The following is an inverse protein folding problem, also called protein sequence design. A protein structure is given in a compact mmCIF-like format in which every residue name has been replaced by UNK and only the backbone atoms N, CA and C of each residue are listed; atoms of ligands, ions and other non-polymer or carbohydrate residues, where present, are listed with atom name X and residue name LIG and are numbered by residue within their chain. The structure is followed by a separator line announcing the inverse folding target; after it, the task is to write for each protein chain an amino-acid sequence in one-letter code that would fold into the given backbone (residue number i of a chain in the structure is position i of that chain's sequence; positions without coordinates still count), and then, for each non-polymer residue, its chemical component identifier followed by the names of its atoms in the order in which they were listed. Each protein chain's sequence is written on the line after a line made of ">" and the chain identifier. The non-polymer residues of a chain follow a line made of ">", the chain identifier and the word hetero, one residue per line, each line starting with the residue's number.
data_IF_616116372040
#
_entry.id   IF_616116372040
#
_cell.length_a   1.000
_cell.length_b   1.000
_cell.length_c   1.000
_cell.angle_alpha   90.00
_cell.angle_beta   90.00
_cell.angle_gamma   90.00
#
_symmetry.space_group_name_H-M   'P 1'
#
loop_
_entity.id
_entity.type
_entity.pdbx_description
1 polymer ?
#
# COMPACT_ATOMS: atom_id res chain seq x y z
N UNK A 1 24.18 5.51 -5.40
CA UNK A 1 24.75 5.00 -4.28
C UNK A 1 23.95 3.93 -3.26
N UNK A 2 22.90 3.53 -3.17
CA UNK A 2 22.18 3.17 -1.95
C UNK A 2 22.93 1.59 -2.18
N UNK A 3 22.86 1.07 -3.63
CA UNK A 3 23.10 0.20 -4.34
C UNK A 3 24.40 -0.56 -3.99
N UNK A 4 25.76 0.40 -3.91
CA UNK A 4 26.94 -0.38 -3.52
C UNK A 4 27.30 -0.08 -2.29
N UNK A 5 26.65 0.76 -1.39
CA UNK A 5 26.56 0.52 -0.24
C UNK A 5 25.62 -1.06 -0.10
N UNK A 6 24.61 -1.32 -0.37
CA UNK A 6 24.32 -2.58 -0.12
C UNK A 6 24.46 -3.74 -0.30
N UNK A 7 25.86 -3.76 -1.31
CA UNK A 7 26.56 -5.01 -1.87
C UNK A 7 27.83 -4.74 -1.50
N UNK A 8 28.21 -3.81 -0.40
CA UNK A 8 29.20 -3.78 0.54
C UNK A 8 29.04 -4.80 1.50
N UNK A 9 28.05 -4.64 2.36
CA UNK A 9 27.16 -4.90 3.78
C UNK A 9 27.04 -6.37 2.58
N UNK A 10 26.34 -6.92 1.70
CA UNK A 10 26.35 -8.36 1.51
C UNK A 10 27.89 -8.76 1.70
N UNK A 11 28.85 -8.59 1.04
CA UNK A 11 30.27 -9.23 0.97
C UNK A 11 30.47 -9.29 2.23
N UNK A 12 30.63 -8.00 3.07
CA UNK A 12 30.96 -8.25 4.95
C UNK A 12 29.87 -9.32 5.85
N UNK A 13 28.72 -9.58 4.89
CA UNK A 13 27.78 -10.57 5.75
C UNK A 13 28.47 -12.35 5.03
N UNK A 14 29.42 -12.20 4.31
CA UNK A 14 29.34 -13.26 3.80
C UNK A 14 28.69 -13.90 3.05
N UNK A 15 27.81 -12.89 2.13
CA UNK A 15 26.53 -13.51 1.17
C UNK A 15 26.89 -13.47 -0.11
N UNK A 16 26.95 -14.58 -0.93
CA UNK A 16 27.58 -14.28 -2.16
C UNK A 16 26.74 -13.60 -3.20
N UNK A 17 27.35 -12.41 -3.85
CA UNK A 17 26.07 -11.97 -4.74
C UNK A 17 26.40 -12.20 -5.86
N UNK A 18 25.06 -12.89 -5.85
CA UNK A 18 25.22 -13.78 -7.67
C UNK A 18 24.41 -12.57 -8.61
N UNK A 19 24.44 -12.94 -10.13
CA UNK A 19 23.66 -11.82 -10.89
C UNK A 19 22.31 -11.81 -10.88
N UNK A 20 21.35 -13.07 -10.60
CA UNK A 20 20.26 -13.10 -10.05
C UNK A 20 19.57 -12.45 -8.71
N UNK A 21 20.36 -12.34 -7.80
CA UNK A 21 20.50 -11.44 -6.43
C UNK A 21 20.80 -9.92 -6.82
N UNK A 22 21.55 -9.30 -8.16
CA UNK A 22 22.08 -8.45 -8.03
C UNK A 22 20.55 -7.71 -9.04
N UNK A 23 20.28 -8.80 -9.90
CA UNK A 23 18.84 -8.13 -10.65
C UNK A 23 17.76 -8.00 -9.83
N UNK A 24 17.38 -8.74 -8.99
CA UNK A 24 16.33 -8.70 -7.43
C UNK A 24 16.35 -7.08 -7.03
N UNK A 25 17.77 -6.76 -6.19
CA UNK A 25 18.16 -6.11 -6.07
C UNK A 25 17.90 -4.39 -6.79
N UNK A 26 18.57 -4.59 -8.16
CA UNK A 26 18.32 -3.24 -8.85
C UNK A 26 16.99 -3.14 -9.05
N UNK A 27 15.88 -4.19 -9.31
CA UNK A 27 14.44 -3.98 -9.36
C UNK A 27 13.81 -2.97 -8.53
N UNK A 28 14.30 -3.80 -7.26
CA UNK A 28 13.72 -3.05 -6.13
C UNK A 28 14.02 -1.55 -5.61
N UNK A 29 15.45 -1.32 -6.07
CA UNK A 29 16.14 0.24 -5.76
C UNK A 29 15.55 0.93 -6.88
N UNK A 30 15.43 0.47 -8.26
CA UNK A 30 15.09 1.44 -9.45
C UNK A 30 13.48 1.69 -9.77
N UNK A 31 12.61 0.62 -9.19
CA UNK A 31 11.23 0.98 -9.73
C UNK A 31 10.44 1.89 -9.38
N UNK A 32 11.04 2.63 -8.02
CA UNK A 32 9.96 4.03 -8.01
C UNK A 32 8.84 3.48 -7.09
N UNK A 33 8.09 2.16 -7.46
CA UNK A 33 7.28 1.52 -7.09
C UNK A 33 7.61 -0.02 -5.68
N UNK A 34 6.52 0.33 -4.90
CA UNK A 34 6.78 -0.79 -4.32
C UNK A 34 5.98 -2.30 -4.68
N UNK A 35 7.05 -2.91 -4.91
CA UNK A 35 7.07 -4.29 -6.03
C UNK A 35 6.75 -5.74 -4.79
N UNK A 36 5.61 -6.73 -5.01
CA UNK A 36 5.49 -7.21 -4.55
C UNK A 36 6.25 -8.62 -4.86
N UNK A 37 6.24 -10.05 -4.49
CA UNK A 37 7.51 -11.17 -4.67
C UNK A 37 6.80 -11.10 -6.28
N UNK A 38 5.40 -11.32 -6.72
CA UNK A 38 4.79 -11.95 -8.77
C UNK A 38 5.65 -10.78 -9.03
N UNK A 39 5.61 -9.41 -8.71
CA UNK A 39 5.31 -8.15 -9.61
C UNK A 39 6.98 -8.61 -10.11
N UNK A 40 8.00 -8.55 -8.80
CA UNK A 40 9.15 -8.65 -9.04
C UNK A 40 10.05 -9.75 -9.68
N UNK A 41 9.21 -10.91 -9.80
CA UNK A 41 9.43 -12.46 -9.91
C UNK A 41 9.21 -11.82 -11.86
N UNK A 42 8.05 -11.44 -12.04
CA UNK A 42 7.52 -10.93 -13.97
C UNK A 42 8.64 -10.35 -14.10
N UNK A 43 9.31 -8.82 -13.73
CA UNK A 43 10.17 -7.99 -13.67
C UNK A 43 11.46 -8.89 -14.17
N UNK A 44 11.63 -9.61 -13.21
CA UNK A 44 13.06 -10.03 -13.20
C UNK A 44 13.33 -11.33 -14.15
N UNK A 45 11.97 -11.73 -14.49
CA UNK A 45 11.92 -12.69 -15.38
C UNK A 45 12.04 -12.71 -16.91
N UNK A 46 11.70 -10.87 -17.39
CA UNK A 46 12.03 -10.33 -18.75
C UNK A 46 13.45 -10.15 -19.09
N UNK A 47 14.07 -9.93 -17.47
CA UNK A 47 15.16 -10.23 -17.87
C UNK A 47 16.54 -11.64 -18.24
N UNK A 48 15.86 -12.02 -17.20
CA UNK A 48 16.69 -13.17 -16.80
C UNK A 48 15.32 -14.52 -17.14
N UNK A 49 15.43 -15.09 -18.36
CA UNK A 49 14.32 -16.49 -18.56
C UNK A 49 14.60 -17.46 -17.84
N UNK A 50 15.82 -17.93 -17.30
CA UNK A 50 15.93 -18.94 -16.26
C UNK A 50 15.59 -18.48 -15.05
N UNK A 51 15.18 -17.57 -14.50
CA UNK A 51 14.78 -17.27 -12.84
C UNK A 51 13.66 -18.02 -12.96
N UNK A 52 13.38 -18.77 -11.49
CA UNK A 52 12.13 -18.85 -10.90
C UNK A 52 11.44 -18.04 -9.87
N UNK A 53 10.33 -18.66 -9.27
CA UNK A 53 10.00 -17.47 -8.64
C UNK A 53 10.72 -18.26 -6.79
N UNK A 54 10.84 -19.62 -6.24
CA UNK A 54 12.02 -19.75 -5.66
C UNK A 54 13.28 -19.48 -5.37
N UNK A 55 13.65 -18.70 -6.62
CA UNK A 55 14.91 -17.84 -6.04
C UNK A 55 14.52 -16.76 -5.94
N UNK A 56 13.33 -15.76 -6.42
CA UNK A 56 12.90 -14.89 -5.97
C UNK A 56 12.62 -14.72 -4.48
N UNK A 57 11.80 -15.82 -4.16
CA UNK A 57 11.53 -16.09 -2.73
C UNK A 57 12.70 -15.97 -1.78
N UNK A 58 13.53 -17.01 -2.15
CA UNK A 58 14.38 -17.05 -1.51
C UNK A 58 15.80 -16.06 -1.04
N UNK A 59 15.54 -15.37 -2.40
CA UNK A 59 16.64 -13.77 -2.20
C UNK A 59 15.91 -12.92 -1.35
N UNK A 60 14.92 -12.59 -1.40
CA UNK A 60 13.96 -11.68 -1.00
C UNK A 60 14.57 -12.24 1.15
N UNK A 61 13.83 -13.12 1.08
CA UNK A 61 14.33 -13.89 2.63
C UNK A 61 15.31 -13.56 3.23
N UNK A 62 16.40 -13.78 2.37
CA UNK A 62 17.76 -13.97 2.40
C UNK A 62 18.04 -12.10 2.23
N UNK A 63 17.75 -11.36 1.84
CA UNK A 63 17.95 -9.51 1.83
C UNK A 63 17.46 -9.01 3.07
N UNK A 64 16.41 -9.51 3.37
CA UNK A 64 15.44 -9.11 4.35
C UNK A 64 16.54 -9.52 5.73
N UNK A 65 16.20 -10.65 5.74
CA UNK A 65 17.16 -11.14 7.19
C UNK A 65 18.71 -10.37 7.42
N UNK A 66 19.26 -10.02 5.95
CA UNK A 66 20.80 -9.31 6.22
C UNK A 66 20.60 -7.67 6.46
N UNK A 67 18.80 -7.24 6.76
CA UNK A 67 18.54 -5.98 7.14
C UNK A 67 18.63 -4.89 6.07
N UNK A 68 18.76 -5.37 4.58
CA UNK A 68 18.77 -4.24 3.22
C UNK A 68 17.88 -4.27 2.64
N UNK A 69 16.62 -5.14 2.65
CA UNK A 69 15.07 -5.01 2.22
C UNK A 69 14.03 -5.05 3.64
N UNK A 70 13.35 -3.66 3.41
CA UNK A 70 12.24 -4.04 4.30
C UNK A 70 11.00 -4.66 3.44
N UNK A 71 10.47 -5.26 4.52
CA UNK A 71 8.78 -5.95 4.10
C UNK A 71 7.74 -4.84 4.80
N UNK A 72 6.87 -4.54 3.91
CA UNK A 72 5.58 -3.75 4.30
C UNK A 72 4.57 -4.30 3.71
N UNK A 73 3.57 -4.52 4.73
CA UNK A 73 2.27 -4.93 4.63
C UNK A 73 1.35 -3.56 3.82
N UNK A 74 1.92 -2.59 3.62
CA UNK A 74 0.98 -1.19 3.27
C UNK A 74 -0.49 -1.17 3.90
N UNK A 75 -0.72 -2.01 5.05
CA UNK A 75 -2.28 -1.51 5.49
C UNK A 75 -3.15 -2.73 5.22
N UNK A 76 -2.00 -3.53 4.29
CA UNK A 76 -3.28 -4.70 4.15
C UNK A 76 -3.93 -4.40 2.96
N UNK A 77 -3.75 -3.63 2.02
CA UNK A 77 -4.62 -2.96 0.93
C UNK A 77 -4.35 -3.71 -0.25
N UNK A 78 -3.45 -4.99 -0.10
CA UNK A 78 -3.78 -5.87 -1.35
C UNK A 78 -3.86 -7.29 -0.93
N UNK A 79 -4.68 -7.30 0.49
CA UNK A 79 -4.66 -8.34 1.28
C UNK A 79 -3.63 -8.83 1.95
N UNK A 80 -3.16 -10.28 2.23
CA UNK A 80 -2.07 -10.43 2.66
C UNK A 80 -0.43 -10.57 1.63
N UNK A 81 -0.53 -9.52 0.84
CA UNK A 81 0.28 -9.46 -0.28
C UNK A 81 1.42 -8.60 0.72
N UNK A 82 2.82 -9.29 0.70
CA UNK A 82 3.38 -8.21 1.06
C UNK A 82 4.33 -7.28 -0.28
N UNK A 83 4.97 -5.76 0.29
CA UNK A 83 5.56 -4.98 -0.68
C UNK A 83 7.26 -5.15 0.18
N UNK A 84 7.94 -4.92 -0.76
CA UNK A 84 9.73 -5.24 -0.52
C UNK A 84 10.41 -3.55 -0.99
N UNK A 85 10.60 -2.93 -0.37
CA UNK A 85 11.65 -1.68 -0.53
C UNK A 85 13.37 -2.09 -0.24
N UNK A 86 14.58 -1.03 -0.68
CA UNK A 86 15.60 -1.43 -0.31
C UNK A 86 15.47 -0.62 1.17
N UNK A 87 15.93 -0.87 2.39
CA UNK A 87 16.48 -0.14 3.27
C UNK A 87 16.90 1.34 3.49
N UNK A 88 16.04 1.95 3.42
CA UNK A 88 16.66 3.82 3.48
C UNK A 88 17.38 3.85 4.86
N UNK A 89 18.06 4.52 5.17
CA UNK A 89 18.82 5.38 5.90
C UNK A 89 17.86 6.48 6.55
N UNK A 90 16.99 6.95 5.69
CA UNK A 90 15.62 7.92 6.19
C UNK A 90 14.83 7.61 6.63
N UNK A 91 14.06 7.59 7.82
CA UNK A 91 12.95 7.51 8.25
C UNK A 91 11.90 8.29 7.28
N UNK A 92 10.96 7.46 6.86
CA UNK A 92 9.66 8.02 5.85
C UNK A 92 8.50 7.29 6.61
N UNK A 93 7.76 8.01 6.11
CA UNK A 93 6.44 7.21 6.11
C UNK A 93 5.48 6.80 5.10
N UNK A 94 4.97 5.77 4.89
CA UNK A 94 3.95 5.48 3.57
C UNK A 94 2.79 6.17 3.70
N UNK A 95 2.40 6.38 2.88
CA UNK A 95 0.46 7.17 2.85
C UNK A 95 -0.32 6.47 1.20
N UNK A 96 -0.93 5.73 1.75
CA UNK A 96 -1.49 4.77 1.06
C UNK A 96 -2.76 4.98 0.90
N UNK A 97 -3.26 5.04 -0.59
CA UNK A 97 -4.52 5.78 -0.71
C UNK A 97 -5.43 4.03 -0.69
N UNK A 98 -6.62 4.11 0.27
CA UNK A 98 -7.12 3.16 0.93
C UNK A 98 -8.39 2.04 -0.77
N UNK A 99 -8.17 2.97 -1.68
CA UNK A 99 -9.34 3.25 -2.97
C UNK A 99 -8.31 2.77 -4.13
N UNK A 100 -7.52 2.98 -4.25
CA UNK A 100 -6.81 3.08 -5.15
C UNK A 100 -5.29 1.85 -5.48
N UNK A 101 -4.97 2.29 -4.02
CA UNK A 101 -3.53 1.80 -3.89
C UNK A 101 -2.34 2.96 -4.09
N UNK A 102 -2.49 3.96 -4.23
CA UNK A 102 -1.59 5.00 -4.33
C UNK A 102 -0.42 4.84 -3.35
N UNK A 103 0.85 4.30 -3.51
CA UNK A 103 1.56 4.89 -1.99
C UNK A 103 2.52 6.14 -2.46
N UNK A 104 2.49 6.59 -1.40
CA UNK A 104 3.54 7.83 -1.50
C UNK A 104 4.40 8.32 -0.43
N UNK A 105 5.69 8.61 -0.28
CA UNK A 105 6.60 8.65 0.63
C UNK A 105 6.65 10.30 1.47
N UNK A 106 6.72 10.00 2.57
CA UNK A 106 6.84 11.23 3.16
C UNK A 106 8.05 10.93 3.97
N UNK A 107 8.78 12.29 4.06
CA UNK A 107 10.17 12.42 4.53
C UNK A 107 9.37 14.10 5.17
N UNK A 108 10.67 13.86 6.62
CA UNK A 108 10.36 15.16 7.03
C UNK A 108 10.39 14.77 8.57
N UNK A 109 10.95 16.08 9.61
CA UNK A 109 10.73 16.19 10.59
C UNK A 109 10.02 15.53 11.86
N UNK A 110 8.58 15.87 11.33
CA UNK A 110 7.81 15.14 12.39
C UNK A 110 7.98 13.45 12.62
N UNK A 111 8.85 12.95 11.26
CA UNK A 111 8.51 11.44 12.33
C UNK A 111 9.84 11.36 13.55
N UNK A 112 11.28 12.42 12.69
CA UNK A 112 12.40 12.07 13.70
C UNK A 112 11.76 12.94 15.25
N UNK A 113 10.73 13.94 15.47
CA UNK A 113 10.01 14.33 16.46
C UNK A 113 9.63 13.44 17.43
N UNK A 114 8.69 12.75 16.40
CA UNK A 114 7.49 11.45 17.29
C UNK A 114 8.44 10.69 17.78
N UNK A 115 9.89 9.86 17.08
CA UNK A 115 10.66 8.97 17.64
C UNK A 115 11.61 9.42 19.30
N UNK A 116 11.73 10.76 18.97
CA UNK A 116 12.20 11.36 19.61
C UNK A 116 11.36 11.49 20.90
N UNK A 117 10.09 11.58 21.04
CA UNK A 117 9.19 12.04 22.06
C UNK A 117 8.85 10.59 22.31
N UNK A 118 8.83 9.44 21.79
CA UNK A 118 8.70 8.10 22.65
C UNK A 118 10.06 7.46 23.22
N UNK A 119 11.23 8.12 22.66
CA UNK A 119 12.45 7.64 23.60
C UNK A 119 12.17 8.13 25.15
N UNK A 120 12.48 9.47 24.73
CA UNK A 120 12.13 10.62 25.90
C UNK A 120 11.28 10.11 26.77
N UNK A 121 10.05 9.80 26.49
CA UNK A 121 8.81 9.54 27.25
C UNK A 121 8.44 8.43 28.15
N UNK A 122 8.80 7.05 26.96
CA UNK A 122 8.91 5.89 27.25
C UNK A 122 10.56 5.01 28.06
N UNK A 123 11.72 5.60 27.96
CA UNK A 123 12.84 5.30 27.98
C UNK A 123 12.91 4.25 27.13
N UNK A 124 12.72 4.11 25.91
CA UNK A 124 13.09 2.98 24.55
C UNK A 124 14.04 3.33 23.96
N UNK A 125 15.00 2.59 23.67
CA UNK A 125 15.77 2.76 22.70
C UNK A 125 15.32 2.34 21.11
N UNK A 126 14.66 3.60 20.24
CA UNK A 126 14.01 2.63 19.16
C UNK A 126 14.76 2.41 17.95
N UNK A 127 14.93 1.33 17.75
CA UNK A 127 15.51 0.37 16.53
C UNK A 127 15.55 0.82 15.60
N UNK A 128 13.70 0.63 15.14
CA UNK A 128 12.70 0.39 14.09
C UNK A 128 11.79 0.98 14.49
N UNK A 129 11.24 2.10 13.05
CA UNK A 129 9.78 2.95 12.97
C UNK A 129 9.63 2.38 12.08
N UNK A 130 8.19 1.82 11.78
CA UNK A 130 7.98 2.19 10.76
C UNK A 130 6.24 3.07 10.77
N UNK A 131 5.99 3.51 9.69
CA UNK A 131 4.71 4.43 9.69
C UNK A 131 4.16 4.61 8.62
N UNK A 132 2.72 4.31 8.61
CA UNK A 132 1.54 3.71 7.46
C UNK A 132 0.82 4.95 8.06
N UNK A 133 0.26 5.38 6.66
CA UNK A 133 -1.04 6.14 6.66
C UNK A 133 -2.07 6.01 5.93
N UNK A 134 -2.84 5.47 6.58
CA UNK A 134 -3.97 5.80 5.07
C UNK A 134 -5.08 6.53 4.80
N UNK A 135 -5.86 6.49 3.51
CA UNK A 135 -6.63 7.49 3.30
C UNK A 135 -7.08 7.57 1.69
N UNK A 136 -7.48 8.41 1.14
CA UNK A 136 -8.26 8.80 -0.15
C UNK A 136 -7.21 9.93 -0.44
N UNK A 137 -6.65 9.31 -1.62
CA UNK A 137 -5.79 10.48 -2.59
C UNK A 137 -6.87 11.33 -3.16
N UNK A 138 -6.53 12.86 -3.65
CA UNK A 138 -7.67 13.47 -4.10
C UNK A 138 -8.62 12.98 -5.37
N UNK A 139 -7.66 12.11 -6.11
CA UNK A 139 -8.52 11.84 -7.15
C UNK A 139 -10.04 10.74 -6.43
N UNK A 140 -9.05 9.75 -5.50
CA UNK A 140 -10.02 9.22 -4.96
C UNK A 140 -11.45 9.59 -4.39
N UNK A 141 -11.19 10.94 -3.41
CA UNK A 141 -12.27 11.76 -2.57
C UNK A 141 -13.12 12.35 -3.57
N UNK A 142 -12.78 13.11 -5.02
CA UNK A 142 -13.46 13.29 -5.76
C UNK A 142 -14.27 12.66 -6.21
N UNK A 143 -13.88 11.20 -6.38
CA UNK A 143 -14.90 10.50 -6.98
C UNK A 143 -15.93 9.83 -5.71
N UNK A 144 -15.53 9.85 -4.74
CA UNK A 144 -16.38 9.09 -3.72
C UNK A 144 -17.32 10.12 -3.20
N UNK A 145 -17.06 11.86 -3.90
CA UNK A 145 -18.37 12.46 -3.25
C UNK A 145 -19.13 12.86 -4.71
N UNK A 146 -18.23 12.15 -5.54
CA UNK A 146 -19.63 12.35 -6.91
C UNK A 146 -20.40 11.05 -6.68
N UNK A 147 -20.12 9.65 -6.25
CA UNK A 147 -20.78 8.68 -6.14
C UNK A 147 -21.93 8.71 -4.79
N UNK A 148 -21.44 9.41 -3.99
CA UNK A 148 -22.20 9.88 -3.06
C UNK A 148 -23.81 10.75 -3.41
N UNK A 149 -23.16 11.98 -4.28
CA UNK A 149 -24.07 12.79 -4.56
C UNK A 149 -25.29 12.43 -5.90
N UNK A 150 -24.81 11.45 -6.55
CA UNK A 150 -25.91 10.35 -7.21
C UNK A 150 -26.37 9.03 -6.49
N UNK A 151 -25.95 8.68 -5.28
CA UNK A 151 -26.86 8.09 -4.57
C UNK A 151 -27.36 8.62 -3.67
N UNK A 152 -27.66 9.97 -3.17
CA UNK A 152 -28.49 10.71 -2.92
C UNK A 152 -29.79 11.31 -3.73
N UNK A 153 -29.15 11.54 -4.80
CA UNK A 153 -30.42 11.76 -6.06
C UNK A 153 -31.11 10.36 -6.49
N UNK A 154 -30.80 9.34 -6.65
CA UNK A 154 -31.40 8.27 -6.68
C UNK A 154 -32.24 8.00 -5.99
N UNK A 155 -31.68 8.09 -4.73
CA UNK A 155 -32.62 7.72 -3.41
C UNK A 155 -33.93 8.73 -3.22
N UNK A 156 -33.32 10.02 -3.45
CA UNK A 156 -34.79 11.14 -3.48
C UNK A 156 -35.56 10.85 -4.78
N UNK A 157 -35.13 10.67 -5.78
CA UNK A 157 -36.32 10.24 -6.93
C UNK A 157 -37.50 8.86 -6.69
N UNK A 158 -36.52 7.77 -6.23
CA UNK A 158 -36.98 6.83 -5.56
C UNK A 158 -38.38 7.04 -4.29
N UNK A 159 -37.85 8.02 -3.77
CA UNK A 159 -38.66 8.45 -2.56
C UNK A 159 -39.77 8.66 -3.26
N UNK A 160 -39.65 9.96 -4.02
CA UNK A 160 -40.48 10.83 -4.53
C UNK A 160 -41.85 9.86 -5.64
N UNK A 161 -41.47 8.88 -6.16
CA UNK A 161 -41.95 7.65 -7.00
C UNK A 161 -42.98 6.93 -6.30
N UNK A 162 -42.31 6.49 -4.71
CA UNK A 162 -43.07 5.71 -3.95
C UNK A 162 -44.60 6.72 -3.43
N UNK A 163 -43.61 8.14 -2.96
CA UNK A 163 -45.09 8.80 -2.70
C UNK A 163 -46.31 9.02 -3.96
N UNK A 164 -46.10 8.78 -4.77
CA UNK A 164 -47.01 9.07 -6.04
C UNK A 164 -48.05 7.88 -6.18
N UNK A 165 -47.47 6.69 -5.56
CA UNK A 165 -48.16 5.21 -6.09
C UNK A 165 -49.32 5.07 -4.91
N UNK A 166 -49.68 5.98 -3.70
CA UNK A 166 -50.63 5.77 -2.66
C UNK A 166 -51.67 5.32 -2.93
N UNK A 167 -52.22 4.63 -2.56
CA UNK A 167 -53.69 3.90 -2.92
C UNK A 167 -54.48 5.32 -3.20
N UNK A 168 -55.68 4.94 -4.31
CA UNK A 168 -56.17 5.94 -4.88
C UNK A 168 -57.71 5.31 -3.68
N UNK A 169 -58.13 6.33 -2.90
CA UNK A 169 -59.22 6.09 -1.76
C UNK A 169 -60.90 5.22 -2.49
N UNK A 170 -60.93 4.54 -3.31
CA UNK A 170 -62.03 4.33 -4.28
C UNK A 170 -63.31 4.45 -2.36
N UNK A 171 -64.04 5.71 -2.74
CA UNK A 171 -64.86 5.92 -2.37
C UNK A 171 -66.24 5.19 -2.89
N UNK A 172 -66.69 4.17 -2.19
CA UNK A 172 -67.76 3.31 -3.13
C UNK A 172 -69.38 4.20 -2.15
N UNK A 173 -69.77 5.48 -2.77
CA UNK A 173 -71.14 5.85 -2.67
C UNK A 173 -72.37 4.72 -2.23
N UNK A 174 -72.44 3.87 -1.35
CA UNK A 174 -73.53 3.01 -0.96
C UNK A 174 -75.37 4.25 -1.41
N UNK A 175 -75.53 3.34 -2.44
CA UNK A 175 -77.14 4.16 -2.62
C UNK A 175 -78.17 3.32 -1.52
N UNK A 176 -78.56 4.63 -0.63
CA UNK A 176 -80.13 3.39 -0.09
C UNK A 176 -81.33 3.35 -1.26
N UNK A 177 -81.86 2.61 -1.00
CA UNK A 177 -83.02 2.27 -1.66
C UNK A 177 -84.42 2.33 -0.23
#
# INVERSE_FOLDING_TARGET
>A
MALDSIKGSLREKGVRLTRQRELLLELIDKSGEHLDAERLFQLAKERDPKLNRVTVYRTLKLLKQGGLVDELDLMHYGGDQHYYETRMKQEHAHVICLRCGKVEEFFGDPLQRLRRQIESHFGFQVLLARTEVGGFCSHCQSLRAREMEQAARESAAQQALAVTDGPGHRSRSKRPA
#
